data_IF_768411462747
#
_entry.id   IF_768411462747
#
_cell.length_a   1.000
_cell.length_b   1.000
_cell.length_c   1.000
_cell.angle_alpha   90.00
_cell.angle_beta   90.00
_cell.angle_gamma   90.00
#
_symmetry.space_group_name_H-M   'P 1'
#
loop_
_entity.id
_entity.type
_entity.pdbx_description
1 polymer ?
#
# COMPACT_ATOMS: atom_id res chain seq x y z
N UNK A 1 6.27 -2.69 4.99
CA UNK A 1 7.77 -2.14 4.30
C UNK A 1 8.69 -3.16 4.79
N UNK A 2 9.01 -3.86 5.62
CA UNK A 2 10.42 -4.60 5.99
C UNK A 2 10.66 -5.53 5.20
N UNK A 3 9.48 -6.40 4.58
CA UNK A 3 9.82 -7.93 4.03
C UNK A 3 9.38 -7.63 2.37
N UNK A 4 8.56 -6.60 1.94
CA UNK A 4 8.97 -6.26 0.64
C UNK A 4 10.21 -5.27 0.10
N UNK A 5 10.08 -4.06 0.76
CA UNK A 5 11.18 -3.13 0.19
C UNK A 5 12.84 -3.39 1.47
N UNK A 6 12.94 -4.29 2.69
CA UNK A 6 13.89 -4.32 3.13
C UNK A 6 13.84 -3.10 4.37
N UNK A 7 12.70 -1.97 4.08
CA UNK A 7 12.67 -0.92 4.90
C UNK A 7 11.86 -0.90 6.37
N UNK A 8 12.73 -1.02 7.61
CA UNK A 8 11.99 -1.09 8.68
C UNK A 8 11.41 0.16 9.19
N UNK A 9 10.33 -0.08 9.68
CA UNK A 9 9.32 0.90 10.61
C UNK A 9 9.61 1.17 12.26
N UNK A 10 10.03 0.55 12.88
CA UNK A 10 10.17 0.67 14.12
C UNK A 10 8.85 1.41 15.14
N UNK A 11 8.43 2.89 14.67
CA UNK A 11 7.39 3.35 14.58
C UNK A 11 6.58 3.85 13.95
N UNK A 12 5.23 3.99 14.76
CA UNK A 12 4.05 4.44 13.89
C UNK A 12 4.71 6.21 13.35
N UNK A 13 5.37 6.99 13.68
CA UNK A 13 5.67 8.28 13.73
C UNK A 13 6.88 8.51 12.70
N UNK A 14 7.38 7.41 11.89
CA UNK A 14 8.69 7.41 11.08
C UNK A 14 7.92 7.92 9.49
N UNK A 15 8.33 8.85 8.88
CA UNK A 15 8.11 9.46 7.46
C UNK A 15 7.55 8.41 6.59
N UNK A 16 7.90 7.20 6.47
CA UNK A 16 7.27 6.57 5.59
C UNK A 16 6.15 5.49 5.86
N UNK A 17 5.63 5.44 7.56
CA UNK A 17 5.03 5.42 7.87
C UNK A 17 3.37 6.22 7.99
N UNK A 18 3.85 7.48 8.34
CA UNK A 18 2.98 8.89 7.95
C UNK A 18 2.82 8.38 6.40
N UNK A 19 3.62 8.87 5.14
CA UNK A 19 3.55 8.75 4.12
C UNK A 19 2.59 8.05 3.70
N UNK A 20 2.57 6.54 4.20
CA UNK A 20 2.05 5.47 3.60
C UNK A 20 0.20 5.63 4.03
N UNK A 21 0.16 5.71 5.41
CA UNK A 21 -1.62 6.19 6.04
C UNK A 21 -1.42 7.64 5.56
N UNK A 22 -1.13 8.49 5.05
CA UNK A 22 -1.61 9.70 4.27
C UNK A 22 -2.20 9.18 2.80
N UNK A 23 -1.70 8.46 2.13
CA UNK A 23 -1.39 8.19 0.75
C UNK A 23 -2.63 7.35 0.76
N UNK A 24 -2.44 5.82 1.62
CA UNK A 24 -4.02 5.34 1.90
C UNK A 24 -4.88 6.22 1.93
N UNK A 25 -5.34 7.02 3.07
CA UNK A 25 -6.47 7.68 3.12
C UNK A 25 -7.27 8.54 2.48
N UNK A 26 -6.34 9.15 1.99
CA UNK A 26 -6.35 9.81 0.54
C UNK A 26 -7.11 8.84 -0.67
N UNK A 27 -6.91 7.92 -0.97
CA UNK A 27 -7.06 6.58 -1.92
C UNK A 27 -8.54 6.29 -1.62
N UNK A 28 -8.71 5.81 -0.01
CA UNK A 28 -9.78 5.59 0.56
C UNK A 28 -10.94 6.63 0.08
N UNK A 29 -10.83 7.51 0.46
CA UNK A 29 -11.42 8.27 0.40
C UNK A 29 -11.91 8.73 -0.98
N UNK A 30 -11.81 8.13 -1.99
CA UNK A 30 -11.59 8.19 -3.53
C UNK A 30 -12.33 7.19 -3.92
N UNK A 31 -11.94 6.06 -2.91
CA UNK A 31 -12.81 4.56 -3.73
C UNK A 31 -13.98 4.42 -2.70
N UNK A 32 -14.40 5.71 -2.12
CA UNK A 32 -15.66 5.28 -1.40
C UNK A 32 -16.64 5.16 -2.08
N UNK A 33 -18.31 4.63 -2.40
CA UNK A 33 -18.92 5.12 -2.65
C UNK A 33 -19.83 5.94 -2.69
N UNK A 34 -19.48 6.38 -4.01
CA UNK A 34 -20.31 7.73 -4.15
C UNK A 34 -19.36 9.22 -3.97
N UNK A 35 -18.33 8.82 -4.05
CA UNK A 35 -16.76 9.59 -3.63
C UNK A 35 -16.66 10.16 -4.88
N UNK A 36 -17.02 9.22 -6.21
CA UNK A 36 -16.62 9.75 -7.59
C UNK A 36 -17.89 9.50 -8.20
N UNK A 37 -18.55 10.43 -9.11
CA UNK A 37 -19.27 9.94 -10.20
C UNK A 37 -19.48 8.62 -10.90
N UNK A 38 -19.70 8.13 -11.46
CA UNK A 38 -20.22 6.66 -11.99
C UNK A 38 -19.46 7.14 -13.28
N UNK A 39 -18.19 6.98 -13.44
CA UNK A 39 -17.57 7.90 -14.74
C UNK A 39 -17.80 6.60 -16.18
N UNK A 40 -17.24 5.25 -15.62
CA UNK A 40 -17.74 3.86 -16.56
C UNK A 40 -19.35 3.55 -17.03
N UNK A 41 -20.28 4.14 -16.06
CA UNK A 41 -21.60 4.36 -16.30
C UNK A 41 -22.14 5.50 -17.33
N UNK A 42 -21.57 6.32 -17.06
CA UNK A 42 -21.54 7.80 -17.87
C UNK A 42 -20.81 8.41 -18.77
N UNK A 43 -19.92 7.99 -19.65
CA UNK A 43 -18.30 7.79 -20.08
C UNK A 43 -18.31 9.91 -20.07
N UNK A 44 -19.79 10.63 -20.56
CA UNK A 44 -19.61 11.93 -20.84
C UNK A 44 -18.82 12.80 -19.57
N UNK A 45 -18.86 12.23 -18.46
CA UNK A 45 -18.50 12.52 -17.40
C UNK A 45 -16.85 12.81 -17.50
N UNK A 46 -16.20 12.03 -18.36
CA UNK A 46 -15.10 12.08 -18.48
C UNK A 46 -14.46 13.40 -19.11
N UNK A 47 -15.37 14.53 -19.90
CA UNK A 47 -14.54 15.29 -20.44
C UNK A 47 -15.40 16.33 -19.51
N UNK A 48 -16.16 16.49 -18.37
CA UNK A 48 -16.42 17.85 -17.17
C UNK A 48 -14.50 18.26 -17.36
N UNK A 49 -14.50 19.59 -17.47
CA UNK A 49 -12.97 20.34 -17.28
C UNK A 49 -12.45 20.04 -15.44
N UNK A 50 -11.55 20.19 -15.13
CA UNK A 50 -11.08 19.98 -14.07
C UNK A 50 -11.69 20.71 -12.99
N UNK A 51 -11.66 22.22 -13.53
CA UNK A 51 -12.20 23.16 -12.53
C UNK A 51 -13.64 22.55 -11.89
N UNK A 52 -14.10 21.91 -12.60
CA UNK A 52 -15.48 21.59 -11.71
C UNK A 52 -15.51 19.71 -11.46
N UNK A 53 -14.54 19.09 -11.67
CA UNK A 53 -15.04 18.01 -11.43
C UNK A 53 -13.67 17.47 -9.80
N UNK A 54 -14.11 17.94 -8.56
CA UNK A 54 -13.06 18.05 -7.58
C UNK A 54 -12.53 16.05 -7.57
N UNK A 55 -13.13 15.52 -8.06
CA UNK A 55 -12.61 14.14 -7.67
C UNK A 55 -11.43 13.59 -8.99
N UNK A 56 -11.46 14.39 -10.14
CA UNK A 56 -9.88 14.66 -10.87
C UNK A 56 -9.06 15.41 -10.06
N UNK A 57 -9.40 16.32 -8.92
CA UNK A 57 -8.11 17.01 -8.56
C UNK A 57 -7.55 15.97 -7.59
N UNK A 58 -8.69 15.06 -6.54
CA UNK A 58 -7.67 14.36 -5.82
C UNK A 58 -7.89 13.33 -6.44
N UNK A 59 -8.04 12.64 -7.55
CA UNK A 59 -7.64 11.51 -8.07
C UNK A 59 -5.87 11.34 -8.33
N UNK A 60 -5.83 12.80 -9.20
CA UNK A 60 -4.49 13.57 -8.97
C UNK A 60 -3.76 13.52 -7.87
N UNK A 61 -4.13 13.83 -6.89
CA UNK A 61 -3.40 14.31 -5.68
C UNK A 61 -3.07 12.66 -5.13
N UNK A 62 -3.92 11.77 -4.75
CA UNK A 62 -3.36 10.74 -4.42
C UNK A 62 -2.80 9.99 -5.69
N UNK A 63 -2.64 9.61 -6.68
CA UNK A 63 -1.87 9.22 -7.72
C UNK A 63 -0.41 9.52 -7.44
N UNK A 64 -0.46 11.22 -7.04
CA UNK A 64 1.00 11.54 -6.59
C UNK A 64 1.35 11.26 -5.23
N UNK A 65 0.94 10.80 -4.47
CA UNK A 65 0.73 10.77 -2.98
C UNK A 65 1.77 9.27 -3.25
N UNK A 66 0.77 8.52 -3.63
CA UNK A 66 1.19 6.92 -4.17
C UNK A 66 2.31 6.84 -5.22
N UNK A 67 2.48 7.74 -6.00
CA UNK A 67 3.91 7.07 -6.52
C UNK A 67 5.13 7.83 -5.87
N UNK A 68 5.30 9.22 -4.96
CA UNK A 68 6.19 9.41 -4.61
C UNK A 68 6.63 8.16 -3.46
N UNK A 69 5.46 7.55 -2.60
CA UNK A 69 6.04 7.11 -1.55
C UNK A 69 6.53 5.45 -3.03
N UNK A 70 5.84 4.77 -3.48
CA UNK A 70 6.26 3.54 -3.83
C UNK A 70 7.23 3.55 -5.34
N UNK A 71 7.56 4.91 -5.57
CA UNK A 71 9.12 4.81 -6.37
C UNK A 71 10.01 5.58 -5.80
N UNK A 72 10.15 6.03 -4.43
CA UNK A 72 10.63 6.31 -3.45
C UNK A 72 11.28 5.03 -2.68
N UNK A 73 10.36 4.33 -2.29
CA UNK A 73 10.77 3.27 -1.59
C UNK A 73 11.60 2.11 -2.69
N UNK A 74 11.04 2.07 -4.22
CA UNK A 74 11.82 1.20 -5.40
C UNK A 74 13.25 1.67 -5.50
N UNK A 75 13.24 3.34 -5.50
CA UNK A 75 14.56 3.72 -6.12
C UNK A 75 15.83 3.83 -4.27
N UNK A 76 15.09 3.96 -3.41
CA UNK A 76 16.07 3.70 -2.15
C UNK A 76 16.37 1.89 -2.08
N UNK A 77 15.66 0.93 -2.71
CA UNK A 77 15.82 -0.47 -2.61
C UNK A 77 17.30 -0.81 -3.72
N UNK A 78 16.75 0.09 -4.82
CA UNK A 78 18.14 0.17 -5.91
C UNK A 78 19.01 0.92 -5.59
N UNK A 79 19.05 1.82 -5.19
CA UNK A 79 20.86 2.49 -3.98
C UNK A 79 21.16 1.41 -3.56
N UNK A 80 20.16 0.66 -2.72
CA UNK A 80 21.20 -0.79 -1.86
C UNK A 80 21.35 -1.46 -2.49
N UNK A 81 20.67 -2.30 -3.31
CA UNK A 81 21.12 -3.23 -4.50
C UNK A 81 22.43 -2.28 -5.17
N UNK A 82 22.71 -1.06 -5.37
CA UNK A 82 23.75 -0.76 -6.42
C UNK A 82 25.02 -0.79 -5.08
N UNK A 83 24.66 -0.30 -3.99
CA UNK A 83 26.16 -0.66 -3.21
C UNK A 83 26.34 -2.03 -2.74
N UNK A 84 26.22 -2.97 -2.76
CA UNK A 84 25.73 -4.02 -2.42
C UNK A 84 25.83 -4.64 -0.55
N UNK A 85 24.40 -3.75 -0.66
CA UNK A 85 24.28 -3.61 0.72
C UNK A 85 22.85 -4.71 1.19
N UNK A 86 22.53 -5.24 0.42
CA UNK A 86 21.61 -6.11 -0.12
C UNK A 86 20.84 -6.85 1.65
N UNK A 87 19.49 -6.92 1.45
CA UNK A 87 19.16 -7.84 2.82
C UNK A 87 18.32 -8.41 2.29
N UNK A 88 17.48 -9.13 0.88
CA UNK A 88 17.17 -10.28 1.21
C UNK A 88 15.56 -9.92 0.78
N UNK A 89 15.48 -8.73 0.38
CA UNK A 89 13.69 -8.04 0.31
C UNK A 89 13.40 -8.27 -0.69
N UNK A 90 11.85 -8.72 -0.93
CA UNK A 90 11.14 -9.43 -2.59
C UNK A 90 11.30 -8.43 -3.11
N UNK A 91 11.64 -6.67 -3.25
CA UNK A 91 11.46 -6.17 -4.08
C UNK A 91 13.55 -5.86 -4.45
N UNK A 92 14.21 -6.36 -3.54
CA UNK A 92 15.58 -6.62 -4.54
C UNK A 92 15.74 -7.90 -5.21
N UNK A 93 14.66 -8.87 -5.41
CA UNK A 93 14.58 -10.00 -5.77
C UNK A 93 13.79 -9.48 -7.19
N UNK A 94 12.73 -8.66 -7.27
CA UNK A 94 12.46 -8.22 -8.59
C UNK A 94 12.95 -7.27 -8.99
N UNK A 95 13.78 -6.31 -8.39
CA UNK A 95 14.66 -5.71 -9.27
C UNK A 95 15.58 -6.47 -10.14
N UNK A 96 16.35 -7.74 -9.95
CA UNK A 96 17.79 -8.12 -10.07
C UNK A 96 17.03 -9.34 -11.01
N UNK A 97 15.75 -9.84 -11.35
CA UNK A 97 15.23 -10.32 -12.05
C UNK A 97 14.23 -9.46 -13.25
N UNK A 98 13.94 -8.25 -12.63
CA UNK A 98 13.39 -7.36 -13.59
C UNK A 98 13.21 -7.53 -15.21
N UNK A 99 14.28 -8.10 -16.05
CA UNK A 99 14.24 -8.33 -17.02
C UNK A 99 13.75 -9.66 -17.87
N UNK A 100 13.80 -10.57 -16.63
CA UNK A 100 13.56 -12.27 -16.75
C UNK A 100 12.30 -11.97 -16.89
N UNK A 101 11.68 -11.05 -16.02
CA UNK A 101 9.95 -10.71 -16.11
C UNK A 101 8.99 -9.80 -16.83
N UNK A 102 10.11 -9.58 -17.81
CA UNK A 102 9.97 -8.22 -18.61
C UNK A 102 9.01 -7.15 -18.34
N UNK A 103 9.13 -6.85 -17.01
CA UNK A 103 8.89 -5.30 -16.44
C UNK A 103 9.70 -4.17 -16.59
N UNK A 104 9.37 -3.38 -17.05
CA UNK A 104 9.00 -1.54 -16.37
C UNK A 104 9.24 -1.01 -15.20
N UNK A 105 9.84 0.03 -15.39
CA UNK A 105 10.26 0.90 -13.90
C UNK A 105 8.63 1.08 -13.68
N UNK A 106 7.83 1.54 -13.91
CA UNK A 106 6.16 1.42 -13.53
C UNK A 106 5.60 0.44 -13.28
N UNK A 107 5.41 -0.65 -13.64
CA UNK A 107 4.58 -1.78 -13.34
C UNK A 107 5.49 -2.61 -11.87
N UNK A 108 6.73 -2.41 -12.09
CA UNK A 108 7.51 -2.55 -10.39
C UNK A 108 7.46 -1.80 -9.76
N UNK A 109 7.32 -0.50 -9.70
CA UNK A 109 7.04 0.43 -8.79
C UNK A 109 5.47 -0.06 -7.92
N UNK A 110 4.44 -0.37 -9.04
CA UNK A 110 3.15 -0.53 -8.64
C UNK A 110 3.17 -1.91 -8.11
N UNK A 111 3.79 -2.69 -8.45
CA UNK A 111 3.75 -3.96 -7.68
C UNK A 111 4.19 -4.42 -6.28
N UNK A 112 5.42 -3.16 -6.28
CA UNK A 112 5.61 -3.46 -4.62
C UNK A 112 4.74 -2.37 -3.48
N UNK A 113 4.19 -1.11 -4.39
CA UNK A 113 2.71 -0.85 -4.03
C UNK A 113 1.71 -1.08 -3.29
N UNK A 114 1.23 -2.17 -4.49
CA UNK A 114 -0.36 -2.69 -4.08
C UNK A 114 0.44 -4.02 -3.40
N UNK A 115 1.52 -4.49 -3.25
CA UNK A 115 2.05 -6.08 -2.01
C UNK A 115 1.81 -5.14 -0.67
N UNK A 116 2.56 -4.24 -0.37
CA UNK A 116 2.13 -2.81 0.86
C UNK A 116 0.99 -2.52 1.17
N UNK A 117 0.26 -2.17 0.28
CA UNK A 117 -1.24 -1.55 0.15
C UNK A 117 -2.07 -2.36 1.28
N UNK A 118 -2.31 -4.11 0.16
CA UNK A 118 -3.14 -5.13 0.52
C UNK A 118 -2.74 -5.87 1.88
N UNK A 119 -1.27 -5.76 1.93
CA UNK A 119 -1.17 -6.38 3.37
C UNK A 119 -1.49 -6.40 4.39
N UNK A 120 -1.00 -4.74 4.24
CA UNK A 120 -1.19 -3.58 5.33
C UNK A 120 -2.41 -3.93 5.90
N UNK A 121 -3.40 -3.53 5.02
CA UNK A 121 -4.80 -3.47 5.34
C UNK A 121 -5.65 -4.91 5.73
N UNK A 122 -5.74 -5.57 4.96
CA UNK A 122 -6.22 -7.14 5.59
C UNK A 122 -5.72 -7.72 6.83
N UNK A 123 -4.46 -7.93 6.98
CA UNK A 123 -3.97 -8.26 8.14
C UNK A 123 -4.11 -7.38 9.38
N UNK A 124 -4.11 -5.83 9.55
CA UNK A 124 -4.67 -5.09 10.17
C UNK A 124 -5.88 -5.39 10.58
N UNK A 125 -6.97 -5.74 9.82
CA UNK A 125 -8.47 -5.92 9.81
C UNK A 125 -8.56 -7.37 10.64
N UNK A 126 -7.50 -8.31 9.83
CA UNK A 126 -8.08 -9.29 10.64
C UNK A 126 -7.23 -9.58 11.84
N UNK A 127 -6.31 -8.72 12.69
CA UNK A 127 -5.65 -8.77 14.54
C UNK A 127 -6.92 -8.18 14.77
N UNK A 128 -7.36 -6.99 14.13
CA UNK A 128 -8.83 -6.09 15.18
C UNK A 128 -9.73 -7.35 15.59
N UNK A 129 -10.21 -7.93 14.19
CA UNK A 129 -11.18 -8.95 14.69
C UNK A 129 -11.22 -9.77 15.40
N UNK A 130 -9.37 -10.42 15.46
CA UNK A 130 -9.27 -11.63 16.13
C UNK A 130 -9.14 -11.33 17.47
N UNK A 131 -8.58 -9.81 18.17
CA UNK A 131 -8.18 -8.97 18.93
C UNK A 131 -9.60 -8.94 20.16
N UNK A 132 -10.97 -8.51 19.07
CA UNK A 132 -11.98 -8.34 19.53
C UNK A 132 -13.04 -10.02 19.72
N UNK A 133 -12.64 -10.91 19.02
CA UNK A 133 -13.39 -12.35 19.31
C UNK A 133 -13.08 -12.63 20.47
N UNK A 134 -11.31 -12.75 21.10
CA UNK A 134 -10.78 -13.24 21.97
C UNK A 134 -11.04 -12.61 23.31
N UNK A 135 -11.83 -11.21 23.77
CA UNK A 135 -12.48 -10.34 24.17
C UNK A 135 -13.78 -11.31 24.59
N UNK A 136 -14.31 -11.47 23.42
CA UNK A 136 -15.92 -11.25 23.34
C UNK A 136 -15.83 -13.14 23.51
N UNK A 137 -15.02 -13.56 23.62
CA UNK A 137 -15.14 -15.36 24.30
C UNK A 137 -13.41 -15.85 24.54
N UNK A 138 -14.00 -15.15 26.29
CA UNK A 138 -12.96 -15.84 26.76
C UNK A 138 -12.94 -17.37 27.37
N UNK A 139 -13.73 -17.94 27.16
CA UNK A 139 -13.40 -19.61 27.23
C UNK A 139 -13.08 -20.27 26.15
N UNK A 140 -13.22 -19.93 25.02
CA UNK A 140 -12.54 -20.15 23.65
C UNK A 140 -10.99 -19.72 23.89
N UNK A 141 -10.93 -18.56 24.05
CA UNK A 141 -9.30 -18.19 24.41
C UNK A 141 -8.56 -19.05 25.20
N UNK A 142 -8.80 -19.65 26.42
CA UNK A 142 -8.62 -20.62 27.54
C UNK A 142 -8.03 -21.98 26.89
N UNK A 143 -9.47 -22.38 26.45
CA UNK A 143 -9.40 -23.42 25.36
C UNK A 143 -7.98 -23.82 24.63
N UNK A 144 -7.86 -22.74 23.44
CA UNK A 144 -6.84 -22.55 22.56
C UNK A 144 -5.80 -22.29 23.75
N UNK A 145 -5.04 -21.56 24.54
CA UNK A 145 -4.24 -21.62 25.41
C UNK A 145 -3.41 -22.32 26.27
N UNK A 146 -4.75 -23.49 26.36
CA UNK A 146 -3.95 -24.82 27.05
C UNK A 146 -3.88 -25.90 26.50
N UNK A 147 -3.62 -25.62 25.17
CA UNK A 147 -2.99 -26.76 24.15
C UNK A 147 -1.51 -26.35 23.68
N UNK A 148 -0.74 -26.80 25.35
CA UNK A 148 0.31 -27.17 24.86
C UNK A 148 0.92 -28.53 25.84
#
# INVERSE_FOLDING_TARGET
MSVIYGKRAPRYETPETIAFFNAQHEWEAILEPGSTPPIDLIPILKYVPERWAKWKRDCTKTRKLQRDLYFGLLDETKERLSKGDENGSYMEEVLTRQEEFGMDREITGYLGGVLIEGASETTSSYLQSLILALVAYPDAQKKGARRN
#
